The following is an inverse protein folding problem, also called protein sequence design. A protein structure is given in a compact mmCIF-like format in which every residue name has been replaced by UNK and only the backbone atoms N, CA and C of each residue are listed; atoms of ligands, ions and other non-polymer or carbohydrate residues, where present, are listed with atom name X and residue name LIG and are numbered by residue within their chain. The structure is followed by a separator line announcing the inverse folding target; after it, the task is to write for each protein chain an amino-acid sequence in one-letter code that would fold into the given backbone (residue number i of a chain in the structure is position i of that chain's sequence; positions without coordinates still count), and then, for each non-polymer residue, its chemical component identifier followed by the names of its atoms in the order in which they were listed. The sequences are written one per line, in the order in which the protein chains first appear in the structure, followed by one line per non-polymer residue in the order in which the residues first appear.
data_IF_490907286272
#
_entry.id   IF_490907286272
#
_cell.length_a   1.000
_cell.length_b   1.000
_cell.length_c   1.000
_cell.angle_alpha   90.00
_cell.angle_beta   90.00
_cell.angle_gamma   90.00
#
_symmetry.space_group_name_H-M   'P 1'
#
loop_
_entity.id
_entity.type
_entity.pdbx_description
1 polymer ?
#
# COMPACT_ATOMS: atom_id res chain seq x y z
N UNK A 1 9.32 -1.04 -22.29
CA UNK A 1 8.46 -2.15 -21.59
C UNK A 1 7.73 -2.12 -20.71
N UNK A 2 7.17 -2.46 -20.48
CA UNK A 2 6.10 -3.07 -19.58
C UNK A 2 6.69 -4.17 -18.20
N UNK A 3 6.13 -4.16 -17.33
CA UNK A 3 6.26 -4.63 -15.67
C UNK A 3 5.37 -6.07 -16.05
N UNK A 4 5.31 -6.77 -15.82
CA UNK A 4 4.56 -7.89 -15.46
C UNK A 4 4.36 -7.97 -13.96
N UNK A 5 3.14 -8.09 -13.28
CA UNK A 5 2.80 -8.74 -12.04
C UNK A 5 2.47 -9.66 -11.80
N UNK A 6 2.48 -10.76 -11.13
CA UNK A 6 1.82 -12.13 -11.16
C UNK A 6 1.18 -12.41 -9.20
N UNK A 7 0.28 -12.81 -8.90
CA UNK A 7 0.14 -12.46 -7.34
C UNK A 7 -0.13 -14.07 -7.13
N UNK A 8 0.66 -14.81 -5.76
CA UNK A 8 0.53 -16.04 -5.60
C UNK A 8 -0.26 -16.22 -4.08
N UNK A 9 -0.23 -17.07 -3.65
CA UNK A 9 -0.59 -17.35 -2.55
C UNK A 9 -0.03 -18.57 -1.92
N UNK A 10 0.88 -18.62 -0.25
CA UNK A 10 1.23 -19.14 0.12
C UNK A 10 0.72 -20.30 0.46
N UNK A 11 1.08 -21.57 0.71
CA UNK A 11 0.40 -23.26 0.99
C UNK A 11 0.71 -22.73 2.74
N UNK A 12 1.87 -22.46 3.34
CA UNK A 12 1.44 -22.14 4.75
C UNK A 12 2.55 -20.82 4.99
N UNK A 13 1.39 -19.85 5.43
CA UNK A 13 1.74 -18.57 5.91
C UNK A 13 2.25 -18.33 7.10
N UNK A 14 3.48 -17.56 7.14
CA UNK A 14 4.32 -17.62 7.81
C UNK A 14 4.41 -15.93 8.72
N UNK A 15 4.82 -15.88 10.34
CA UNK A 15 4.71 -15.02 10.74
C UNK A 15 5.77 -13.97 10.46
N UNK A 16 5.81 -12.53 9.95
CA UNK A 16 6.91 -11.97 9.74
C UNK A 16 6.03 -9.82 9.38
N UNK A 17 6.85 -9.14 9.06
CA UNK A 17 6.47 -7.95 8.45
C UNK A 17 6.11 -7.67 7.40
N UNK A 18 4.88 -7.22 7.21
CA UNK A 18 3.90 -7.15 5.75
C UNK A 18 4.85 -5.58 5.10
N UNK A 19 5.34 -6.35 3.75
CA UNK A 19 6.32 -5.27 3.31
C UNK A 19 5.19 -3.86 2.50
N UNK A 20 3.77 -4.10 2.43
CA UNK A 20 2.68 -2.89 2.11
C UNK A 20 2.68 -1.67 3.91
N UNK A 21 1.98 -3.08 4.07
CA UNK A 21 1.28 -2.12 5.49
C UNK A 21 2.72 -1.74 6.88
N UNK A 22 3.43 -2.42 6.61
CA UNK A 22 5.01 -2.85 7.57
C UNK A 22 4.09 -3.22 8.89
N UNK A 23 3.05 -3.61 9.54
CA UNK A 23 2.97 -4.30 10.76
C UNK A 23 3.20 -5.91 9.87
N UNK A 24 3.43 -6.19 11.84
CA UNK A 24 3.60 -7.82 11.68
C UNK A 24 2.66 -8.74 11.90
N UNK A 25 2.16 -9.57 10.81
CA UNK A 25 1.33 -10.49 10.71
C UNK A 25 1.43 -11.73 10.33
N UNK A 26 0.40 -12.72 9.75
CA UNK A 26 0.26 -13.57 9.17
C UNK A 26 0.31 -13.54 7.44
N UNK A 27 1.59 -13.34 7.08
CA UNK A 27 1.83 -12.95 5.65
C UNK A 27 1.70 -14.44 4.46
N UNK A 28 0.27 -13.95 3.80
CA UNK A 28 -0.45 -15.44 2.91
C UNK A 28 0.01 -15.25 1.35
N UNK A 29 0.41 -14.01 0.82
CA UNK A 29 0.05 -13.87 -0.91
C UNK A 29 1.67 -13.35 -0.71
N UNK A 30 2.37 -13.01 -2.04
CA UNK A 30 3.74 -12.85 -2.84
C UNK A 30 3.17 -12.05 -4.19
N UNK A 31 4.03 -11.23 -4.07
CA UNK A 31 3.21 -10.70 -5.83
C UNK A 31 5.01 -10.36 -6.42
N UNK A 32 4.95 -11.47 -7.14
CA UNK A 32 6.10 -11.70 -8.42
C UNK A 32 6.58 -10.21 -9.48
N UNK A 33 7.31 -9.70 -9.06
CA UNK A 33 7.69 -8.53 -10.59
C UNK A 33 8.38 -9.07 -11.83
N UNK A 34 8.18 -8.95 -12.76
CA UNK A 34 8.50 -9.24 -14.21
C UNK A 34 8.86 -7.93 -15.05
N UNK A 35 10.22 -7.86 -15.31
CA UNK A 35 10.57 -6.96 -16.93
C UNK A 35 11.71 -7.44 -17.70
N UNK A 36 11.00 -7.57 -18.88
CA UNK A 36 11.52 -8.27 -19.93
C UNK A 36 11.59 -9.66 -19.33
N UNK A 37 10.73 -10.55 -19.36
CA UNK A 37 10.93 -12.13 -18.82
C UNK A 37 11.74 -11.97 -17.98
N UNK A 38 12.18 -11.01 -17.14
CA UNK A 38 13.23 -11.15 -15.63
C UNK A 38 12.57 -10.91 -14.52
N UNK A 39 12.76 -12.31 -13.75
CA UNK A 39 12.12 -12.13 -12.41
C UNK A 39 13.26 -10.50 -11.67
N UNK A 40 12.53 -9.48 -11.11
CA UNK A 40 13.48 -8.49 -10.90
C UNK A 40 12.87 -8.51 -9.16
N UNK A 41 12.05 -8.86 -8.96
CA UNK A 41 11.92 -8.98 -7.29
C UNK A 41 10.63 -9.36 -6.81
N UNK A 42 10.27 -9.21 -5.84
CA UNK A 42 8.95 -9.90 -5.12
C UNK A 42 8.60 -9.00 -3.98
N UNK A 43 7.33 -8.40 -3.59
CA UNK A 43 6.25 -8.18 -2.79
C UNK A 43 5.79 -9.30 -1.71
N UNK A 44 5.49 -9.52 -0.33
CA UNK A 44 5.05 -10.37 0.67
C UNK A 44 4.06 -9.67 1.34
N UNK A 45 2.86 -9.75 1.29
CA UNK A 45 1.44 -9.28 2.20
C UNK A 45 0.90 -9.93 2.81
N UNK A 46 0.66 -9.19 3.84
CA UNK A 46 -1.22 -9.99 5.05
C UNK A 46 -2.06 -9.88 3.56
N UNK A 47 -3.19 -11.01 4.49
CA UNK A 47 -4.39 -10.52 3.48
C UNK A 47 -4.98 -9.62 3.41
N UNK A 48 -5.01 -8.32 4.24
CA UNK A 48 -5.80 -7.31 3.22
C UNK A 48 -5.25 -6.60 2.59
N UNK A 49 -3.99 -6.55 2.39
CA UNK A 49 -2.91 -5.93 2.06
C UNK A 49 -2.98 -6.22 0.39
N UNK A 50 -2.60 -8.03 0.65
CA UNK A 50 -3.17 -8.50 -1.04
C UNK A 50 -4.35 -7.88 -1.50
N UNK A 51 -5.91 -8.19 -0.68
CA UNK A 51 -6.61 -8.02 -1.57
C UNK A 51 -6.74 -6.84 -1.98
N UNK A 52 -6.67 -5.45 -1.32
CA UNK A 52 -6.30 -4.06 -1.89
C UNK A 52 -5.32 -4.14 -2.98
N UNK A 53 -3.84 -5.20 -3.22
CA UNK A 53 -3.24 -4.65 -4.30
C UNK A 53 -4.20 -5.53 -5.25
N UNK A 54 -4.34 -6.41 -5.32
CA UNK A 54 -5.29 -6.90 -6.27
C UNK A 54 -6.16 -6.56 -7.22
N UNK A 55 -6.77 -5.71 -5.94
CA UNK A 55 -8.27 -4.73 -6.72
C UNK A 55 -7.58 -3.65 -7.75
N UNK A 56 -6.40 -2.51 -7.32
CA UNK A 56 -5.36 -1.86 -8.38
C UNK A 56 -5.44 -2.80 -8.97
N UNK A 57 -4.21 -3.83 -9.21
CA UNK A 57 -3.49 -4.42 -10.68
C UNK A 57 -5.06 -4.88 -11.27
N UNK A 58 -6.10 -5.26 -10.72
CA UNK A 58 -7.19 -5.37 -11.60
C UNK A 58 -7.78 -4.05 -12.69
N UNK A 59 -7.82 -2.85 -11.82
CA UNK A 59 -8.30 -1.82 -12.17
C UNK A 59 -7.72 -1.10 -13.60
N UNK A 60 -8.62 -1.31 -14.52
CA UNK A 60 -8.80 -0.89 -16.14
C UNK A 60 -8.21 0.37 -15.88
N UNK A 61 -8.49 1.59 -15.34
CA UNK A 61 -7.86 3.03 -15.02
C UNK A 61 -7.71 2.85 -13.18
N UNK A 62 -6.25 3.61 -13.05
CA UNK A 62 -6.33 4.19 -11.46
C UNK A 62 -6.36 5.54 -11.27
N UNK A 63 -7.63 5.69 -11.09
CA UNK A 63 -7.73 7.48 -10.80
C UNK A 63 -7.08 7.38 -9.49
N UNK A 64 -5.89 8.29 -9.70
CA UNK A 64 -5.52 9.05 -8.56
C UNK A 64 -6.61 10.47 -8.26
N UNK A 65 -6.78 9.95 -6.74
CA UNK A 65 -7.87 11.36 -6.10
C UNK A 65 -6.54 12.11 -4.94
N UNK A 66 -6.61 13.52 -5.49
CA UNK A 66 -5.80 14.23 -4.44
C UNK A 66 -6.84 14.64 -3.59
N UNK A 67 -7.45 14.00 -2.23
CA UNK A 67 -8.48 14.43 -1.40
C UNK A 67 -8.06 15.60 -0.75
N UNK A 68 -6.79 15.88 -0.07
CA UNK A 68 -6.31 16.75 -0.14
C UNK A 68 -4.79 17.48 0.18
N UNK A 69 -3.99 18.29 -0.46
CA UNK A 69 -2.71 18.65 -0.42
C UNK A 69 -2.08 19.46 0.80
N UNK A 70 -1.48 18.59 1.26
CA UNK A 70 -0.58 19.26 2.36
C UNK A 70 0.96 20.32 2.24
N UNK A 71 0.34 21.52 1.82
CA UNK A 71 1.63 22.51 1.78
C UNK A 71 2.20 22.58 3.11
N UNK A 72 2.92 22.12 3.44
CA UNK A 72 4.16 22.56 4.97
C UNK A 72 4.59 23.77 5.01
N UNK A 73 4.89 24.90 3.92
CA UNK A 73 4.87 26.20 3.73
C UNK A 73 3.45 26.78 4.42
N UNK A 74 2.54 26.68 4.11
CA UNK A 74 1.26 27.18 4.06
C UNK A 74 0.43 26.27 5.14
N UNK A 75 0.70 25.89 6.01
CA UNK A 75 -0.04 25.29 7.31
C UNK A 75 -1.36 25.76 7.10
N UNK A 76 -2.36 24.01 6.97
CA UNK A 76 -3.53 23.56 6.70
C UNK A 76 -4.68 24.72 7.99
N UNK A 77 -5.32 25.52 6.67
CA UNK A 77 -6.33 26.27 7.33
C UNK A 77 -7.36 25.29 7.46
N UNK A 78 -7.11 24.94 9.43
CA UNK A 78 -7.88 23.53 9.75
C UNK A 78 -8.08 23.37 11.15
N UNK A 79 -6.90 23.73 11.82
CA UNK A 79 -6.84 22.49 12.95
C UNK A 79 -6.07 23.80 13.81
N UNK A 80 -6.61 24.79 14.26
CA UNK A 80 -5.87 25.59 15.66
C UNK A 80 -6.82 26.49 16.43
N UNK A 81 -8.36 26.01 16.98
CA UNK A 81 -9.09 26.08 17.22
C UNK A 81 -8.38 25.53 18.91
N UNK A 82 -7.58 26.00 19.83
CA UNK A 82 -6.90 25.64 21.43
C UNK A 82 -7.94 26.56 21.80
N UNK A 83 -9.01 25.53 21.94
CA UNK A 83 -10.12 26.54 22.95
C UNK A 83 -9.31 26.73 24.73
N UNK A 84 -8.98 27.59 25.23
CA UNK A 84 -8.12 28.10 25.65
C UNK A 84 -9.28 28.03 27.31
N UNK A 85 -8.80 27.13 28.07
CA UNK A 85 -10.20 27.13 29.26
C UNK A 85 -9.43 27.98 30.41
N UNK A 86 -9.92 29.17 29.57
CA UNK A 86 -9.74 30.38 30.61
C UNK A 86 -9.70 30.31 31.78
N UNK A 87 -9.43 30.75 32.87
CA UNK A 87 -9.86 30.88 34.58
C UNK A 87 -9.94 30.47 35.45
#
# INVERSE_FOLDING_TARGET
MKATLDMMSFQEPRRKKCDCCDRTGLIRHKLLVAKAGLLVGDLEFCQDCARVMAEIMAAREVKEEVVEEWDFAGGGAGHGESVDPGR
#
